data_IF_051186600401
#
_entry.id   IF_051186600401
#
_cell.length_a   1.000
_cell.length_b   1.000
_cell.length_c   1.000
_cell.angle_alpha   90.00
_cell.angle_beta   90.00
_cell.angle_gamma   90.00
#
_symmetry.space_group_name_H-M   'P 1'
#
loop_
_entity.id
_entity.type
_entity.pdbx_description
1 polymer ?
#
# COMPACT_ATOMS: atom_id res chain seq x y z
N UNK A 1 15.03 24.08 21.59
CA UNK A 1 14.15 25.37 22.71
C UNK A 1 12.97 25.29 22.30
N UNK A 2 12.07 25.36 23.09
CA UNK A 2 10.56 23.99 23.00
C UNK A 2 9.41 25.47 22.74
N UNK A 3 9.06 25.91 21.62
CA UNK A 3 8.26 26.54 21.47
C UNK A 3 6.91 26.05 21.11
N UNK A 4 5.36 26.27 22.09
CA UNK A 4 4.19 25.31 22.04
C UNK A 4 4.20 26.46 21.51
N UNK A 5 3.66 26.35 20.03
CA UNK A 5 3.07 27.37 19.30
C UNK A 5 1.50 26.59 18.92
N UNK A 6 0.62 27.58 19.11
CA UNK A 6 -0.69 27.22 18.84
C UNK A 6 -1.12 28.19 17.57
N UNK A 7 -0.20 27.19 16.26
CA UNK A 7 -0.28 27.99 15.01
C UNK A 7 0.68 27.20 13.94
N UNK A 8 1.35 27.78 13.59
CA UNK A 8 3.07 27.63 12.71
C UNK A 8 3.85 27.17 13.14
N UNK A 9 4.45 26.11 12.98
CA UNK A 9 6.41 25.66 13.70
C UNK A 9 7.02 25.84 12.79
N UNK A 10 8.09 26.19 12.71
CA UNK A 10 9.69 25.39 12.50
C UNK A 10 10.66 25.51 13.34
N UNK A 11 11.11 24.01 13.18
CA UNK A 11 12.39 23.50 13.33
C UNK A 11 12.94 22.92 12.79
N UNK A 12 13.99 24.06 11.68
CA UNK A 12 15.18 23.78 11.09
C UNK A 12 15.64 22.22 11.36
N UNK A 13 16.28 22.15 12.56
CA UNK A 13 17.04 20.46 12.57
C UNK A 13 16.54 20.08 14.74
N UNK A 14 16.79 18.74 14.37
CA UNK A 14 16.86 17.98 15.70
C UNK A 14 15.67 17.16 16.21
N UNK A 15 15.13 17.49 17.02
CA UNK A 15 13.91 16.87 18.01
C UNK A 15 13.05 18.53 18.02
N UNK A 16 11.95 17.96 16.92
CA UNK A 16 10.84 18.69 16.94
C UNK A 16 9.72 18.03 18.03
N UNK A 17 8.43 18.82 18.05
CA UNK A 17 7.41 18.60 18.99
C UNK A 17 6.45 19.67 18.49
N UNK A 18 5.68 19.51 17.76
CA UNK A 18 4.44 20.31 17.54
C UNK A 18 3.16 20.03 18.00
N UNK A 19 2.58 19.97 18.89
CA UNK A 19 1.13 19.52 19.12
C UNK A 19 0.10 19.18 18.57
N UNK A 20 -0.09 20.46 18.23
CA UNK A 20 -1.22 21.30 16.95
C UNK A 20 -0.96 22.18 16.07
N UNK A 21 -0.69 22.01 15.27
CA UNK A 21 -1.49 23.13 13.90
C UNK A 21 -0.54 22.58 12.39
N UNK A 22 -0.20 23.65 12.06
CA UNK A 22 0.70 23.44 10.92
C UNK A 22 2.34 23.71 11.28
N UNK A 23 3.00 22.16 11.15
CA UNK A 23 4.54 22.27 11.23
C UNK A 23 4.86 21.62 10.32
N UNK A 24 6.62 22.52 9.89
CA UNK A 24 7.61 22.24 9.39
C UNK A 24 9.05 21.95 9.80
N UNK A 25 9.42 20.54 9.98
CA UNK A 25 10.66 20.09 9.82
C UNK A 25 11.58 19.54 9.31
N UNK A 26 12.03 20.33 8.55
CA UNK A 26 13.60 20.05 7.55
C UNK A 26 14.25 18.76 7.86
N UNK A 27 14.73 18.51 8.83
CA UNK A 27 15.73 17.56 9.03
C UNK A 27 15.69 17.01 10.21
N UNK A 28 15.26 15.45 10.85
CA UNK A 28 15.41 15.15 11.75
C UNK A 28 14.49 14.61 12.48
N UNK A 29 14.16 14.49 14.13
CA UNK A 29 12.78 13.66 13.88
C UNK A 29 11.55 14.78 14.58
N UNK A 30 10.48 14.44 14.37
CA UNK A 30 9.50 15.55 14.33
C UNK A 30 8.58 14.87 14.88
N UNK A 31 7.61 15.19 15.88
CA UNK A 31 6.39 14.06 16.56
C UNK A 31 5.16 15.16 16.66
N UNK A 32 4.29 15.28 15.53
CA UNK A 32 3.28 16.01 15.31
C UNK A 32 1.79 15.72 15.33
N UNK A 33 1.21 15.20 16.48
CA UNK A 33 0.22 14.73 17.08
C UNK A 33 -1.11 15.18 16.45
N UNK A 34 -1.05 16.02 15.82
CA UNK A 34 -2.55 16.58 15.02
C UNK A 34 -2.17 17.61 14.40
N UNK A 35 -2.92 18.11 13.05
CA UNK A 35 -3.00 18.86 11.95
C UNK A 35 -1.93 18.34 10.42
N UNK A 36 -1.77 19.40 10.39
CA UNK A 36 -0.26 19.18 8.89
C UNK A 36 0.84 19.44 8.93
N UNK A 37 1.95 18.41 8.81
CA UNK A 37 3.34 17.86 9.04
C UNK A 37 3.70 18.37 7.53
N UNK A 38 4.68 18.23 7.83
CA UNK A 38 5.78 18.18 6.31
C UNK A 38 6.92 18.01 6.76
N UNK A 39 7.79 17.01 6.22
CA UNK A 39 8.90 16.61 7.31
C UNK A 39 9.95 15.95 6.01
N UNK A 40 10.84 16.73 5.70
CA UNK A 40 10.81 16.32 4.39
C UNK A 40 12.24 15.32 4.42
N UNK A 41 12.99 15.51 5.63
CA UNK A 41 14.04 14.09 6.20
C UNK A 41 14.11 13.70 7.46
N UNK A 42 13.59 12.72 7.58
CA UNK A 42 14.22 12.05 8.88
C UNK A 42 13.29 11.06 9.02
N UNK A 43 12.90 10.72 10.60
CA UNK A 43 11.60 10.34 11.52
C UNK A 43 10.60 11.20 11.53
N UNK A 44 9.68 10.93 10.94
CA UNK A 44 7.80 12.19 11.02
C UNK A 44 7.24 10.90 12.25
N UNK A 45 6.11 11.59 12.98
CA UNK A 45 5.10 10.75 13.40
C UNK A 45 3.81 11.52 13.86
N UNK A 46 3.30 11.30 12.71
CA UNK A 46 2.31 12.10 12.81
C UNK A 46 0.75 11.39 12.70
N UNK A 47 0.57 11.13 14.05
CA UNK A 47 -0.74 10.58 14.75
C UNK A 47 -2.11 11.10 13.82
N UNK A 48 -2.52 12.05 13.84
CA UNK A 48 -3.85 12.91 13.16
C UNK A 48 -3.45 13.48 12.54
N UNK A 49 -3.98 13.13 10.90
CA UNK A 49 -3.94 14.61 9.98
C UNK A 49 -3.71 14.26 8.52
N UNK A 50 -2.97 15.22 7.98
CA UNK A 50 -2.10 14.88 6.36
C UNK A 50 -0.70 15.62 6.51
N UNK A 51 -0.10 14.15 6.83
CA UNK A 51 1.37 14.22 6.51
C UNK A 51 2.11 13.89 4.56
N UNK A 52 3.45 14.83 5.04
CA UNK A 52 3.87 14.82 3.67
C UNK A 52 5.39 14.55 4.01
N UNK A 53 5.92 13.29 4.11
CA UNK A 53 7.35 13.32 4.34
C UNK A 53 8.16 12.38 3.12
N UNK A 54 8.74 13.05 2.20
CA UNK A 54 9.24 12.91 0.85
C UNK A 54 10.54 11.95 1.21
N UNK A 55 11.27 12.03 2.38
CA UNK A 55 12.56 10.69 2.33
C UNK A 55 12.21 10.47 3.99
N UNK A 56 12.59 9.45 4.28
CA UNK A 56 12.74 8.32 5.69
C UNK A 56 12.07 7.98 6.34
N UNK A 57 11.54 7.42 7.57
CA UNK A 57 10.88 6.85 7.82
C UNK A 57 9.44 7.52 8.29
N UNK A 58 7.78 7.20 8.05
CA UNK A 58 6.98 8.11 8.45
C UNK A 58 6.09 6.79 9.16
N UNK A 59 5.34 7.14 9.86
CA UNK A 59 4.34 6.72 11.17
C UNK A 59 2.84 7.55 11.27
N UNK A 60 1.77 7.30 10.53
CA UNK A 60 0.92 8.26 10.22
C UNK A 60 -0.64 7.36 10.86
N UNK A 61 -0.56 6.76 11.64
CA UNK A 61 -1.46 6.55 12.40
C UNK A 61 -3.17 6.99 11.55
N UNK A 62 -3.37 7.76 11.07
CA UNK A 62 -4.75 7.89 10.92
C UNK A 62 -4.61 9.34 9.84
N UNK A 63 -4.96 9.43 8.87
CA UNK A 63 -5.05 10.29 7.95
C UNK A 63 -5.25 9.88 6.32
N UNK A 64 -4.12 11.31 5.94
CA UNK A 64 -3.67 11.10 5.12
C UNK A 64 -2.41 10.98 4.91
N UNK A 65 -1.64 10.39 3.98
CA UNK A 65 0.15 10.12 4.00
C UNK A 65 0.19 10.66 2.63
N UNK A 66 1.84 10.64 2.82
CA UNK A 66 2.54 10.35 1.06
C UNK A 66 3.53 10.37 1.62
N UNK A 67 4.20 9.46 1.20
CA UNK A 67 5.49 9.18 1.88
C UNK A 67 6.29 8.63 0.23
N UNK A 68 6.76 9.40 -0.32
CA UNK A 68 7.72 9.07 -1.90
C UNK A 68 9.06 8.06 -2.05
N UNK A 69 9.31 8.43 -0.46
CA UNK A 69 10.70 7.32 -0.56
C UNK A 69 10.86 6.97 1.10
N UNK A 70 10.84 5.57 0.97
CA UNK A 70 11.53 5.25 2.44
C UNK A 70 10.46 4.49 3.33
N UNK A 71 10.32 4.01 4.25
CA UNK A 71 9.68 3.23 4.98
C UNK A 71 8.18 3.65 5.28
N UNK A 72 7.00 3.15 5.28
CA UNK A 72 5.81 3.96 5.97
C UNK A 72 5.19 3.31 6.53
N UNK A 73 4.23 3.31 7.65
CA UNK A 73 3.41 2.73 8.36
C UNK A 73 1.88 3.22 8.73
N UNK A 74 0.94 3.38 7.60
CA UNK A 74 -0.16 4.33 7.60
C UNK A 74 -1.51 3.05 8.26
N UNK A 75 -1.83 2.84 9.45
CA UNK A 75 -2.75 2.19 9.97
C UNK A 75 -4.17 2.69 9.13
N UNK A 76 -4.73 3.30 9.09
CA UNK A 76 -5.68 3.63 8.96
C UNK A 76 -5.79 5.23 7.84
N UNK A 77 -6.73 4.48 7.14
CA UNK A 77 -6.79 5.87 5.51
C UNK A 77 -6.42 5.75 4.68
N UNK A 78 -6.05 7.23 3.67
CA UNK A 78 -5.24 7.36 2.68
C UNK A 78 -3.26 7.21 2.35
N UNK A 79 -2.98 6.05 2.39
CA UNK A 79 -1.51 6.38 2.14
C UNK A 79 -1.42 5.81 0.11
N UNK A 80 -0.14 6.84 0.22
CA UNK A 80 0.47 6.41 -1.51
C UNK A 80 2.33 6.74 -0.76
N UNK A 81 2.25 5.30 -1.30
CA UNK A 81 3.87 5.40 -1.11
C UNK A 81 4.34 5.06 -1.98
N UNK A 82 4.87 6.04 -2.88
CA UNK A 82 5.27 5.50 -4.41
C UNK A 82 6.86 4.42 -4.19
N UNK A 83 7.90 4.74 -3.60
CA UNK A 83 8.88 3.55 -3.55
C UNK A 83 9.40 3.51 -1.99
N UNK A 84 9.14 2.23 -2.04
CA UNK A 84 10.14 1.71 -0.97
C UNK A 84 8.90 0.43 0.34
N UNK A 85 8.90 0.78 1.18
CA UNK A 85 8.09 -0.31 2.18
C UNK A 85 7.14 0.22 2.77
N UNK A 86 6.02 -0.53 2.31
CA UNK A 86 4.30 0.82 3.06
C UNK A 86 4.00 -0.54 3.28
N UNK A 87 3.24 -0.28 4.66
CA UNK A 87 2.32 -1.30 5.36
C UNK A 87 1.15 -0.38 6.47
N UNK A 88 -0.23 -0.82 5.34
CA UNK A 88 -1.35 -0.23 5.34
C UNK A 88 -2.12 -1.25 5.95
N UNK A 89 -3.04 -1.53 6.86
CA UNK A 89 -3.58 -2.31 7.53
C UNK A 89 -5.32 -1.98 7.28
N UNK A 90 -5.29 -0.88 7.08
CA UNK A 90 -7.08 -0.50 6.79
C UNK A 90 -6.59 0.86 5.96
N UNK A 91 -7.45 0.70 4.69
CA UNK A 91 -8.20 1.78 3.86
C UNK A 91 -7.55 1.29 2.36
N UNK A 92 -6.87 2.62 1.64
CA UNK A 92 -6.87 2.74 0.41
C UNK A 92 -5.46 2.77 -0.03
N UNK A 93 -4.62 2.11 -0.31
CA UNK A 93 -2.87 2.10 -0.95
C UNK A 93 -3.05 2.05 -1.86
N UNK A 94 -1.59 3.01 -2.11
CA UNK A 94 -0.64 2.98 -3.42
C UNK A 94 0.41 3.12 -3.86
N UNK A 95 0.85 2.20 -4.01
CA UNK A 95 2.17 1.63 -3.58
C UNK A 95 3.27 1.01 -5.23
N UNK A 96 3.52 1.87 -5.88
CA UNK A 96 3.89 2.00 -7.58
C UNK A 96 4.84 0.76 -7.53
N UNK A 97 6.07 1.29 -6.47
CA UNK A 97 7.29 0.12 -6.31
C UNK A 97 7.75 0.09 -5.00
N UNK A 98 7.62 -1.71 -5.15
CA UNK A 98 8.56 -1.76 -3.97
C UNK A 98 7.92 -3.25 -3.00
N UNK A 99 7.78 -2.84 -2.05
CA UNK A 99 7.22 -4.13 -0.65
C UNK A 99 5.99 -3.56 0.09
N UNK A 100 4.64 -3.95 -0.11
CA UNK A 100 3.50 -3.41 0.39
C UNK A 100 2.96 -4.88 1.21
N UNK A 101 1.83 -4.18 2.25
CA UNK A 101 1.31 -5.62 3.28
C UNK A 101 -0.08 -4.51 3.78
N UNK A 102 -1.00 -4.71 2.66
CA UNK A 102 -2.22 -4.45 2.69
C UNK A 102 -3.68 -5.10 3.19
N UNK A 103 -3.86 -5.64 4.93
CA UNK A 103 -4.54 -6.34 4.88
C UNK A 103 -5.49 -6.40 4.86
N UNK A 104 -6.40 -4.96 4.49
CA UNK A 104 -7.89 -4.69 4.63
C UNK A 104 -7.92 -3.31 3.46
N UNK A 105 -8.94 -3.36 2.63
CA UNK A 105 -9.32 -2.16 1.70
C UNK A 105 -8.76 -2.55 0.75
N UNK A 106 -8.54 -1.50 0.35
CA UNK A 106 -8.42 -1.15 -1.89
C UNK A 106 -6.80 -0.94 -1.61
N UNK A 107 -6.05 -2.04 -2.33
CA UNK A 107 -4.44 -1.54 -2.60
C UNK A 107 -4.09 -1.66 -3.97
N UNK A 108 -3.32 -1.18 -4.24
CA UNK A 108 -2.70 -1.14 -6.22
C UNK A 108 -1.14 -0.83 -6.02
N UNK A 109 -0.66 -1.86 -6.43
CA UNK A 109 0.29 -2.40 -6.16
C UNK A 109 1.22 -2.47 -7.60
N UNK A 110 1.10 -1.83 -8.77
CA UNK A 110 2.13 -1.55 -9.71
C UNK A 110 2.96 -2.63 -10.11
N UNK A 111 4.29 -2.65 -9.37
CA UNK A 111 5.71 -3.65 -9.33
C UNK A 111 5.68 -3.78 -8.01
N UNK A 112 6.05 -4.78 -8.01
CA UNK A 112 7.25 -5.20 -6.48
C UNK A 112 6.25 -6.72 -6.50
N UNK A 113 6.18 -7.00 -4.26
CA UNK A 113 6.09 -7.72 -4.36
C UNK A 113 4.69 -6.97 -3.04
N UNK A 114 3.20 -7.34 -2.46
CA UNK A 114 2.46 -7.38 -2.61
C UNK A 114 1.81 -8.38 -1.54
N UNK A 115 0.88 -8.23 -0.72
CA UNK A 115 0.26 -9.39 0.23
C UNK A 115 -1.10 -8.26 0.64
N UNK A 116 -1.94 -8.70 0.07
CA UNK A 116 -3.56 -8.11 0.72
C UNK A 116 -4.37 -9.45 1.12
N UNK A 117 -4.11 -9.51 2.13
CA UNK A 117 -5.14 -10.84 2.69
C UNK A 117 -6.76 -10.60 2.06
N UNK A 118 -6.81 -9.29 2.86
CA UNK A 118 -8.90 -9.09 2.40
C UNK A 118 -8.57 -7.38 1.53
N UNK A 119 -9.40 -7.88 0.11
CA UNK A 119 -10.38 -6.64 -0.41
C UNK A 119 -10.14 -6.72 -1.58
N UNK A 120 -9.69 -5.47 -2.12
CA UNK A 120 -9.50 -5.28 -3.71
C UNK A 120 -8.05 -5.06 -3.95
N UNK A 121 -7.49 -5.93 -4.78
CA UNK A 121 -5.95 -5.91 -5.39
C UNK A 121 -5.87 -5.67 -6.49
N UNK A 122 -4.65 -4.58 -6.67
CA UNK A 122 -4.52 -4.61 -8.32
C UNK A 122 -3.14 -4.43 -8.28
N UNK A 123 -2.24 -5.72 -8.75
CA UNK A 123 -0.85 -6.19 -8.67
C UNK A 123 -0.43 -6.69 -10.37
N UNK A 124 -0.38 -5.31 -11.27
CA UNK A 124 -0.12 -5.54 -12.67
C UNK A 124 1.43 -6.74 -12.57
N UNK A 125 2.22 -6.03 -12.09
CA UNK A 125 3.69 -6.60 -12.24
C UNK A 125 3.86 -7.10 -10.60
N UNK A 126 4.74 -8.79 -10.68
CA UNK A 126 5.55 -8.94 -9.59
C UNK A 126 5.02 -10.05 -9.07
N UNK A 127 5.06 -10.09 -7.63
CA UNK A 127 4.27 -11.16 -7.21
C UNK A 127 3.27 -10.43 -5.87
N UNK A 128 2.16 -11.62 -5.89
CA UNK A 128 0.80 -11.04 -5.34
C UNK A 128 0.40 -12.46 -4.60
N UNK A 129 0.25 -11.78 -3.47
CA UNK A 129 -0.38 -13.10 -2.15
C UNK A 129 -2.07 -12.72 -1.73
N UNK A 130 -2.84 -12.56 -2.58
CA UNK A 130 -4.37 -12.18 -1.89
C UNK A 130 -5.30 -13.54 -1.33
N UNK A 131 -4.86 -13.78 -0.11
CA UNK A 131 -5.94 -15.31 0.08
C UNK A 131 -7.38 -15.23 -0.02
N UNK A 132 -7.75 -14.06 0.21
CA UNK A 132 -9.60 -14.09 0.25
C UNK A 132 -10.08 -12.08 -0.35
N UNK A 133 -10.60 -12.29 -1.68
CA UNK A 133 -11.18 -11.08 -2.03
C UNK A 133 -11.28 -11.34 -3.51
N UNK A 134 -10.95 -9.46 -4.20
CA UNK A 134 -10.50 -9.86 -5.82
C UNK A 134 -9.08 -8.99 -5.97
N UNK A 135 -8.83 -10.31 -6.46
CA UNK A 135 -7.16 -10.00 -6.71
C UNK A 135 -7.23 -9.63 -8.79
N UNK A 136 -6.25 -9.13 -9.39
CA UNK A 136 -5.91 -8.61 -10.53
C UNK A 136 -4.94 -8.83 -10.87
N UNK A 137 -3.93 -9.87 -11.17
CA UNK A 137 -2.70 -10.17 -11.52
C UNK A 137 -2.26 -10.18 -13.10
N UNK A 138 -2.15 -9.37 -13.92
CA UNK A 138 -2.22 -9.45 -15.45
C UNK A 138 -0.49 -10.29 -15.59
N UNK A 139 0.08 -9.74 -15.05
CA UNK A 139 1.54 -10.26 -15.30
C UNK A 139 2.95 -10.74 -14.49
N UNK A 140 2.53 -12.04 -13.65
CA UNK A 140 3.25 -11.60 -12.18
C UNK A 140 3.43 -13.54 -11.79
N UNK A 141 3.52 -13.75 -10.64
CA UNK A 141 2.63 -14.83 -9.71
C UNK A 141 2.24 -14.65 -8.68
N UNK A 142 0.67 -14.77 -8.57
CA UNK A 142 0.04 -14.95 -7.94
C UNK A 142 -0.22 -16.03 -7.10
N UNK A 143 -1.04 -15.89 -5.78
CA UNK A 143 -1.60 -16.97 -4.82
C UNK A 143 -2.71 -16.36 -4.33
N UNK A 144 -4.06 -16.68 -4.91
CA UNK A 144 -4.98 -16.21 -4.29
C UNK A 144 -5.98 -17.65 -4.62
N UNK A 145 -5.70 -17.97 -3.09
CA UNK A 145 -6.54 -19.48 -3.05
C UNK A 145 -7.66 -19.51 -2.63
N UNK A 146 -8.48 -18.20 -2.39
CA UNK A 146 -10.22 -18.21 -2.05
C UNK A 146 -10.39 -16.87 -2.64
N UNK A 147 -11.70 -16.83 -2.85
CA UNK A 147 -12.10 -15.72 -4.19
C UNK A 147 -12.11 -15.66 -5.11
N UNK A 148 -11.99 -14.57 -5.88
CA UNK A 148 -12.00 -14.10 -7.53
C UNK A 148 -10.83 -13.37 -7.76
N UNK A 149 -10.02 -14.39 -9.12
CA UNK A 149 -8.71 -13.73 -9.69
C UNK A 149 -9.06 -13.83 -11.12
N UNK A 150 -8.09 -12.33 -11.40
CA UNK A 150 -7.77 -12.08 -13.08
C UNK A 150 -6.20 -12.30 -13.42
N UNK A 151 -5.92 -13.69 -13.47
CA UNK A 151 -4.43 -13.52 -13.88
C UNK A 151 -3.99 -13.84 -15.53
N UNK A 152 -4.39 -13.18 -16.37
CA UNK A 152 -4.62 -13.47 -17.96
C UNK A 152 -2.84 -14.26 -18.47
N UNK A 153 -1.78 -13.37 -18.22
CA UNK A 153 -0.30 -13.41 -18.95
C UNK A 153 0.60 -14.10 -17.56
N UNK A 154 0.18 -14.35 -16.19
CA UNK A 154 1.15 -14.76 -14.99
C UNK A 154 0.81 -15.89 -14.99
N UNK A 155 1.58 -16.59 -13.61
CA UNK A 155 1.89 -17.72 -12.63
C UNK A 155 0.72 -17.60 -11.99
N UNK A 156 -0.12 -18.38 -11.82
CA UNK A 156 -1.35 -18.55 -10.93
C UNK A 156 -1.21 -19.70 -9.71
N UNK A 157 -1.23 -19.47 -8.12
CA UNK A 157 -2.00 -20.85 -7.51
C UNK A 157 -3.14 -20.63 -6.97
N UNK A 158 -4.12 -20.96 -7.64
CA UNK A 158 -5.90 -20.54 -7.01
C UNK A 158 -6.66 -21.81 -6.66
N UNK A 159 -6.32 -22.64 -5.87
CA UNK A 159 -6.81 -23.96 -5.46
C UNK A 159 -8.64 -24.37 -5.03
N UNK A 160 -9.05 -22.72 -4.97
CA UNK A 160 -10.51 -22.85 -4.42
C UNK A 160 -11.07 -21.75 -5.21
N UNK A 161 -10.78 -20.26 -5.87
CA UNK A 161 -10.80 -19.67 -6.05
C UNK A 161 -11.89 -19.62 -7.29
N UNK A 162 -12.00 -18.77 -7.67
CA UNK A 162 -12.95 -18.61 -9.16
C UNK A 162 -12.22 -17.59 -10.37
N UNK A 163 -11.77 -18.48 -11.13
CA UNK A 163 -10.35 -17.85 -11.56
C UNK A 163 -11.06 -17.62 -12.85
N UNK A 164 -10.15 -16.61 -14.08
CA UNK A 164 -10.22 -16.19 -15.29
C UNK A 164 -8.77 -16.04 -15.55
N UNK A 165 -8.59 -17.39 -16.50
CA UNK A 165 -6.97 -17.59 -17.18
C UNK A 165 -7.14 -17.53 -18.44
N UNK A 166 -6.06 -16.47 -19.42
CA UNK A 166 -6.15 -16.59 -21.01
C UNK A 166 -5.39 -17.57 -21.45
N UNK A 167 -4.22 -17.34 -20.98
CA UNK A 167 -3.10 -18.11 -21.52
C UNK A 167 -2.48 -19.36 -19.67
N UNK A 168 -2.55 -20.89 -20.41
CA UNK A 168 -2.23 -21.34 -19.03
C UNK A 168 -1.14 -22.47 -19.52
N UNK A 169 0.16 -21.04 -19.20
CA UNK A 169 1.47 -22.15 -18.80
C UNK A 169 1.63 -22.64 -17.60
N UNK A 170 1.35 -23.84 -17.37
CA UNK A 170 1.48 -24.92 -16.35
C UNK A 170 1.39 -25.21 -15.13
N UNK A 171 0.42 -26.04 -14.70
CA UNK A 171 0.30 -26.74 -13.45
C UNK A 171 -0.97 -26.02 -12.67
N UNK A 172 -1.81 -25.73 -13.13
CA UNK A 172 -3.29 -25.61 -12.61
C UNK A 172 -3.40 -27.10 -12.07
N UNK A 173 -3.40 -27.49 -10.72
CA UNK A 173 -4.04 -28.92 -10.65
C UNK A 173 -5.69 -28.58 -9.88
N UNK A 174 -6.79 -27.81 -10.87
CA UNK A 174 -7.84 -27.85 -11.17
C UNK A 174 -7.98 -29.54 -10.96
N UNK A 175 -9.02 -30.65 -10.41
CA UNK A 175 -9.43 -31.41 -10.38
C UNK A 175 -10.70 -31.48 -11.08
N UNK A 176 -10.41 -31.89 -12.31
CA UNK A 176 -11.59 -32.23 -13.18
C UNK A 176 -12.84 -32.19 -13.30
N UNK A 177 -13.82 -30.79 -13.34
CA UNK A 177 -14.62 -30.15 -13.58
C UNK A 177 -14.85 -28.86 -14.26
N UNK A 178 -14.42 -29.25 -15.39
CA UNK A 178 -14.41 -27.46 -16.60
C UNK A 178 -15.61 -26.83 -16.45
N UNK A 179 -15.53 -25.51 -16.57
CA UNK A 179 -16.04 -24.50 -17.21
C UNK A 179 -15.04 -23.13 -17.89
N UNK A 180 -15.49 -23.34 -19.47
CA UNK A 180 -14.12 -22.35 -20.24
C UNK A 180 -15.63 -22.03 -20.92
N UNK A 181 -15.61 -20.47 -20.80
CA UNK A 181 -16.44 -19.82 -22.27
C UNK A 181 -15.78 -19.53 -23.46
N UNK A 182 -15.95 -19.55 -24.48
CA UNK A 182 -15.54 -19.11 -25.54
C UNK A 182 -16.63 -18.21 -26.65
N UNK A 183 -16.24 -16.94 -26.99
CA UNK A 183 -16.76 -16.00 -27.39
C UNK A 183 -16.77 -16.06 -29.35
N UNK A 184 -17.36 -16.13 -29.96
CA UNK A 184 -17.00 -16.02 -31.35
C UNK A 184 -18.13 -14.52 -31.84
N UNK A 185 -17.43 -13.74 -32.59
CA UNK A 185 -17.68 -12.88 -33.24
C UNK A 185 -18.87 -13.02 -34.38
N UNK A 186 -20.23 -12.77 -34.37
CA UNK A 186 -21.08 -12.37 -35.85
C UNK A 186 -21.90 -11.16 -35.21
#
# INVERSE_FOLDING_TARGET
MIFISYGFAYDPYGYAYDPYGYAYDPYGYACDPYGYAHDPYGYAYDPYGYACDPYGYAHDPYGYAYDPYGYAYDPYGYACDPYGYAHDPYGYAYDPYGYAYDPYGYACDPYGYAHDPYGYAYDPYGYACDPYGYAHDPYGYAYNPYGYACDPYGYAYDPYCYAYDVHPLRYSWANERTFRAHFIFG
#
